data_IF_518105117711
#
_entry.id   IF_518105117711
#
_cell.length_a   1.000
_cell.length_b   1.000
_cell.length_c   1.000
_cell.angle_alpha   90.00
_cell.angle_beta   90.00
_cell.angle_gamma   90.00
#
_symmetry.space_group_name_H-M   'P 1'
#
loop_
_entity.id
_entity.type
_entity.pdbx_description
1 polymer ?
#
# COMPACT_ATOMS: atom_id res chain seq x y z
N UNK A 1 15.45 0.06 -7.38
CA UNK A 1 16.40 -0.70 -6.54
C UNK A 1 16.53 0.12 -5.38
N UNK A 2 17.06 1.31 -4.67
CA UNK A 2 17.22 2.20 -3.76
C UNK A 2 15.84 2.24 -2.40
N UNK A 3 14.82 2.80 -3.44
CA UNK A 3 13.37 2.93 -3.13
C UNK A 3 12.63 1.83 -2.22
N UNK A 4 12.55 0.67 -3.43
CA UNK A 4 12.30 -0.78 -2.78
C UNK A 4 12.94 -0.99 -1.29
N UNK A 5 14.51 -1.19 -1.56
CA UNK A 5 15.44 -1.26 0.19
C UNK A 5 14.70 -0.52 0.99
N UNK A 6 14.57 0.78 0.89
CA UNK A 6 14.08 1.34 1.99
C UNK A 6 12.67 1.56 2.50
N UNK A 7 11.71 1.08 1.54
CA UNK A 7 10.48 0.29 1.68
C UNK A 7 10.42 -0.84 2.59
N UNK A 8 11.21 -1.87 2.26
CA UNK A 8 11.50 -3.29 3.11
C UNK A 8 12.28 -3.09 4.11
N UNK A 9 13.39 -1.81 4.16
CA UNK A 9 13.84 -1.58 5.70
C UNK A 9 12.74 -1.19 6.58
N UNK A 10 12.22 0.06 6.18
CA UNK A 10 10.39 0.35 6.83
C UNK A 10 9.53 -0.47 7.60
N UNK A 11 9.33 -1.49 6.67
CA UNK A 11 8.69 -2.79 6.76
C UNK A 11 8.67 -3.36 7.74
N UNK A 12 10.15 -3.82 8.03
CA UNK A 12 10.88 -4.39 9.02
C UNK A 12 11.41 -3.85 10.45
N UNK A 13 10.36 -2.69 10.54
CA UNK A 13 10.70 -1.72 11.67
C UNK A 13 9.79 -2.29 12.70
N UNK A 14 10.39 -2.59 13.68
CA UNK A 14 9.37 -3.34 15.38
C UNK A 14 8.04 -2.31 15.10
N UNK A 15 8.30 -1.10 14.74
CA UNK A 15 7.45 -0.21 14.98
C UNK A 15 6.38 -0.03 14.29
N UNK A 16 6.71 -0.24 12.55
CA UNK A 16 5.93 -0.05 11.69
C UNK A 16 5.12 -1.66 11.23
N UNK A 17 5.27 -2.62 11.69
CA UNK A 17 5.12 -3.90 11.77
C UNK A 17 4.64 -4.22 10.81
N UNK A 18 5.03 -3.74 9.64
CA UNK A 18 4.09 -3.96 8.23
C UNK A 18 2.68 -3.06 7.92
N UNK A 19 1.98 -2.48 8.85
CA UNK A 19 1.21 -1.29 9.24
C UNK A 19 1.57 -0.52 6.97
N UNK A 20 0.73 -0.15 6.85
CA UNK A 20 0.61 0.38 5.28
C UNK A 20 0.82 2.16 6.00
N UNK A 21 0.15 2.27 6.53
CA UNK A 21 -0.32 3.59 6.68
C UNK A 21 1.10 4.34 7.71
N UNK A 22 1.59 3.37 8.37
CA UNK A 22 2.51 4.07 9.56
C UNK A 22 4.10 4.10 8.51
N UNK A 23 4.04 2.83 7.79
CA UNK A 23 5.10 3.31 6.41
C UNK A 23 5.08 4.36 5.81
N UNK A 24 3.64 4.61 5.17
CA UNK A 24 3.31 5.69 4.00
C UNK A 24 4.01 7.18 4.96
N UNK A 25 3.59 7.53 6.27
CA UNK A 25 4.43 8.14 7.23
C UNK A 25 5.35 8.34 7.16
N UNK A 26 6.57 7.43 7.57
CA UNK A 26 7.54 6.96 7.77
C UNK A 26 8.36 7.26 6.64
N UNK A 27 7.78 7.32 4.98
CA UNK A 27 8.24 7.13 3.99
C UNK A 27 8.28 8.66 3.52
N UNK A 28 7.25 9.23 4.00
CA UNK A 28 7.02 11.43 3.69
C UNK A 28 7.88 11.68 5.04
N UNK A 29 6.87 11.47 5.84
CA UNK A 29 8.05 12.39 7.37
C UNK A 29 8.84 11.74 7.60
N UNK A 30 9.45 10.95 7.54
CA UNK A 30 10.39 9.94 8.42
C UNK A 30 10.09 9.50 9.84
N UNK A 31 11.13 8.29 10.07
CA UNK A 31 10.68 7.58 11.24
C UNK A 31 10.60 8.30 12.23
N UNK A 32 11.53 9.10 12.35
CA UNK A 32 12.05 10.21 13.60
C UNK A 32 10.58 11.18 14.15
N UNK A 33 9.79 11.40 12.83
CA UNK A 33 8.49 12.18 13.26
C UNK A 33 7.26 11.06 13.35
N UNK A 34 7.26 10.07 12.72
CA UNK A 34 6.40 9.04 13.29
C UNK A 34 6.11 8.91 14.76
N UNK A 35 7.75 8.38 14.86
CA UNK A 35 7.82 7.87 16.28
C UNK A 35 7.31 9.48 17.53
N UNK A 36 7.63 10.67 16.75
CA UNK A 36 7.29 11.73 17.84
C UNK A 36 5.73 11.87 17.88
N UNK A 37 5.19 11.95 16.66
CA UNK A 37 3.78 11.98 16.46
C UNK A 37 2.86 11.31 16.86
N UNK A 38 3.43 9.42 17.13
CA UNK A 38 2.97 8.42 17.61
C UNK A 38 2.97 8.76 19.68
N UNK A 39 3.98 9.17 20.09
CA UNK A 39 3.91 9.45 21.54
C UNK A 39 3.55 10.98 21.96
N UNK A 40 2.99 11.78 21.16
CA UNK A 40 2.30 13.02 21.76
C UNK A 40 0.91 13.50 21.05
N UNK A 41 0.27 12.44 19.75
CA UNK A 41 -1.00 12.82 19.43
C UNK A 41 -1.79 11.60 20.47
N UNK A 42 -2.99 12.23 20.77
CA UNK A 42 -3.96 11.39 21.30
C UNK A 42 -4.38 10.76 20.06
N UNK A 43 -4.76 9.39 19.52
CA UNK A 43 -5.64 9.05 18.56
C UNK A 43 -6.22 7.75 18.88
N UNK A 44 -6.81 7.52 20.43
CA UNK A 44 -7.67 6.39 20.72
C UNK A 44 -7.69 5.25 19.62
N UNK A 45 -6.06 4.96 19.36
CA UNK A 45 -6.01 3.63 18.77
C UNK A 45 -6.61 4.04 17.17
N UNK A 46 -7.00 4.91 17.10
CA UNK A 46 -8.03 4.69 15.48
C UNK A 46 -7.20 5.05 14.60
N UNK A 47 -6.95 4.71 13.35
CA UNK A 47 -5.95 4.90 12.34
C UNK A 47 -6.25 5.98 11.40
N UNK A 48 -7.23 6.45 11.00
CA UNK A 48 -8.02 7.49 10.29
C UNK A 48 -7.58 8.94 11.25
N UNK A 49 -8.02 9.13 12.75
CA UNK A 49 -7.89 10.02 13.71
C UNK A 49 -6.22 10.54 13.47
N UNK A 50 -5.46 8.94 13.60
CA UNK A 50 -4.33 8.99 13.55
C UNK A 50 -3.46 10.20 12.67
N UNK A 51 -4.01 9.92 11.43
CA UNK A 51 -3.77 10.14 9.87
C UNK A 51 -4.38 11.92 10.16
N UNK A 52 -5.87 12.30 10.69
CA UNK A 52 -5.92 13.25 10.59
C UNK A 52 -5.35 14.32 11.69
N UNK A 53 -5.06 13.76 12.42
CA UNK A 53 -4.47 14.87 13.60
C UNK A 53 -2.78 14.78 13.55
N UNK A 54 -2.43 14.83 12.31
CA UNK A 54 -0.69 14.62 11.54
C UNK A 54 -0.90 16.12 11.54
N UNK A 55 0.13 17.14 11.81
CA UNK A 55 0.30 18.44 11.48
C UNK A 55 0.93 18.68 10.16
N UNK A 56 1.39 17.76 9.61
CA UNK A 56 2.39 18.13 8.54
C UNK A 56 1.05 17.47 7.22
N UNK A 57 0.65 18.70 6.80
CA UNK A 57 -0.36 18.21 5.96
C UNK A 57 0.22 17.90 4.55
N UNK A 58 1.13 18.05 3.96
CA UNK A 58 2.28 17.10 2.96
C UNK A 58 1.99 15.65 3.21
N UNK A 59 2.26 15.33 4.68
CA UNK A 59 2.26 14.19 4.87
C UNK A 59 0.68 13.16 4.90
N UNK A 60 -0.30 13.55 5.41
CA UNK A 60 -1.76 13.25 5.57
C UNK A 60 -2.03 13.13 3.79
N UNK A 61 -1.97 14.31 3.36
CA UNK A 61 -2.13 14.06 1.90
C UNK A 61 -1.11 13.19 0.82
N UNK A 62 -0.33 12.71 1.24
CA UNK A 62 0.61 11.77 0.53
C UNK A 62 0.54 10.07 0.99
N UNK A 63 -0.18 10.17 2.18
CA UNK A 63 -0.45 8.92 2.83
C UNK A 63 -2.20 8.91 2.04
N UNK A 64 -2.87 9.45 2.59
CA UNK A 64 -3.77 9.21 1.25
C UNK A 64 -4.09 9.30 0.14
N UNK A 65 -3.22 9.59 -0.74
CA UNK A 65 -2.65 9.26 -2.00
C UNK A 65 -2.21 7.70 -1.89
N UNK A 66 -0.95 7.72 -1.30
CA UNK A 66 -0.73 6.03 -1.76
C UNK A 66 -1.79 4.94 -1.69
N UNK A 67 -2.48 5.43 -0.21
CA UNK A 67 -3.37 3.90 0.25
C UNK A 67 -4.32 3.76 -1.03
N UNK A 68 -4.67 5.23 -1.91
CA UNK A 68 -6.12 5.19 -2.57
C UNK A 68 -5.64 4.81 -3.81
N UNK A 69 -4.03 5.00 -4.43
CA UNK A 69 -3.50 4.70 -5.38
C UNK A 69 -3.12 2.61 -5.44
N UNK A 70 -2.94 2.17 -4.09
CA UNK A 70 -2.81 0.93 -3.98
C UNK A 70 -4.05 0.12 -4.06
N UNK A 71 -5.08 0.74 -3.64
CA UNK A 71 -5.91 0.26 -3.75
C UNK A 71 -6.85 0.01 -5.37
N UNK A 72 -6.57 1.27 -6.41
CA UNK A 72 -7.11 1.66 -7.35
C UNK A 72 -5.95 0.73 -8.42
N UNK A 73 -5.01 0.33 -7.95
CA UNK A 73 -4.06 -0.72 -8.51
C UNK A 73 -4.28 -2.11 -8.38
N UNK A 74 -4.95 -2.35 -7.12
CA UNK A 74 -4.76 -3.77 -6.54
C UNK A 74 -6.47 -4.26 -7.67
N UNK A 75 -7.24 -3.09 -7.73
CA UNK A 75 -8.67 -3.10 -8.33
C UNK A 75 -8.36 -3.30 -9.75
N UNK A 76 -7.40 -3.17 -10.72
CA UNK A 76 -6.77 -3.09 -11.78
C UNK A 76 -6.66 -4.45 -12.10
N UNK A 77 -5.49 -5.19 -10.74
CA UNK A 77 -4.68 -6.21 -10.70
C UNK A 77 -5.87 -7.54 -10.63
N UNK A 78 -6.95 -7.09 -10.28
CA UNK A 78 -7.71 -8.07 -9.49
C UNK A 78 -7.78 -8.87 -8.49
N UNK A 79 -6.87 -7.56 -7.46
CA UNK A 79 -6.83 -8.33 -6.52
C UNK A 79 -7.45 -7.61 -5.16
N UNK A 80 -7.62 -8.61 -4.26
CA UNK A 80 -7.87 -8.08 -3.04
C UNK A 80 -7.78 -6.82 -2.24
N UNK A 81 -8.61 -6.40 -1.62
CA UNK A 81 -8.00 -4.89 -0.47
C UNK A 81 -8.06 -5.05 0.47
N UNK A 82 -7.67 -6.46 1.02
CA UNK A 82 -7.42 -6.65 2.63
C UNK A 82 -6.95 -4.99 3.55
N UNK A 83 -6.38 -3.88 3.03
CA UNK A 83 -6.12 -2.93 3.64
C UNK A 83 -7.14 -1.67 3.72
N UNK A 84 -7.72 -2.08 2.85
CA UNK A 84 -9.27 -1.05 2.54
C UNK A 84 -10.06 -1.33 3.58
N UNK A 85 -10.24 -2.61 3.36
CA UNK A 85 -11.27 -3.52 4.21
C UNK A 85 -10.72 -3.18 6.20
N UNK A 86 -9.61 -3.31 6.21
CA UNK A 86 -9.08 -3.24 7.62
C UNK A 86 -9.56 -2.07 8.04
N UNK A 87 -9.05 -0.79 7.51
CA UNK A 87 -9.49 0.60 7.04
C UNK A 87 -10.73 0.97 7.74
N UNK A 88 -11.75 0.39 6.95
CA UNK A 88 -12.87 0.93 6.58
C UNK A 88 -13.92 -0.26 8.28
N UNK A 89 -13.21 -0.98 8.80
CA UNK A 89 -13.22 -1.25 10.22
C UNK A 89 -12.23 -0.74 11.19
N UNK A 90 -12.21 0.23 11.05
CA UNK A 90 -11.21 0.94 12.14
C UNK A 90 -9.88 0.13 12.48
N UNK A 91 -9.75 -0.93 11.80
CA UNK A 91 -8.54 -1.80 11.57
C UNK A 91 -7.34 -1.50 11.66
N UNK A 92 -5.99 -1.23 11.93
CA UNK A 92 -4.47 -0.77 11.47
C UNK A 92 -4.65 -2.03 10.12
N UNK A 93 -4.17 -0.88 8.90
CA UNK A 93 -4.08 -1.64 7.56
C UNK A 93 -2.84 -2.38 7.40
N UNK A 94 -2.56 -3.49 7.84
CA UNK A 94 -1.19 -4.42 7.38
C UNK A 94 -1.10 -4.90 5.87
N UNK A 95 0.09 -4.68 5.69
CA UNK A 95 0.50 -5.19 4.44
C UNK A 95 0.15 -6.79 3.66
N UNK A 96 -0.30 -7.09 3.33
CA UNK A 96 -0.51 -8.55 2.61
C UNK A 96 -0.15 -8.32 1.03
N UNK A 97 1.29 -9.43 1.20
CA UNK A 97 1.57 -9.43 -0.26
C UNK A 97 0.36 -10.55 -1.32
N UNK A 98 -0.04 -10.47 -2.28
CA UNK A 98 -0.95 -11.05 -3.36
C UNK A 98 -0.44 -11.52 -4.29
N UNK A 99 1.04 -11.32 -4.66
CA UNK A 99 2.08 -11.97 -5.62
C UNK A 99 1.00 -11.33 -6.81
N UNK A 100 1.66 -11.50 -8.00
CA UNK A 100 1.43 -10.85 -9.43
C UNK A 100 -0.13 -11.60 -9.79
N UNK A 101 -1.13 -10.61 -10.02
CA UNK A 101 -2.29 -10.89 -10.00
C UNK A 101 -2.04 -12.20 -11.17
N UNK A 102 -3.56 -12.73 -11.98
CA UNK A 102 -4.05 -13.41 -12.92
C UNK A 102 -3.02 -12.65 -14.28
N UNK A 103 -1.77 -13.44 -14.74
CA UNK A 103 -1.77 -12.59 -15.91
C UNK A 103 -2.81 -13.06 -17.25
N UNK A 104 -3.64 -12.06 -17.22
CA UNK A 104 -4.47 -11.64 -18.45
C UNK A 104 -3.32 -11.59 -19.63
N UNK A 105 -3.08 -13.00 -20.12
CA UNK A 105 -2.03 -12.98 -21.35
C UNK A 105 -2.97 -12.57 -22.95
N UNK A 106 -2.91 -11.42 -23.13
CA UNK A 106 -3.70 -11.57 -24.48
C UNK A 106 -3.55 -12.83 -24.87
N UNK A 107 -4.38 -13.77 -25.42
CA UNK A 107 -4.20 -14.64 -26.41
C UNK A 107 -4.33 -14.36 -27.57
N UNK A 108 -3.33 -13.86 -28.37
CA UNK A 108 -3.60 -13.71 -29.68
C UNK A 108 -4.15 -15.11 -30.79
N UNK A 109 -5.28 -15.35 -31.14
CA UNK A 109 -5.83 -16.07 -31.62
C UNK A 109 -4.44 -16.28 -32.98
N UNK A 110 -3.84 -17.14 -33.49
CA UNK A 110 -2.40 -17.45 -34.67
C UNK A 110 -3.67 -17.77 -35.64
N UNK A 111 -4.28 -17.17 -36.90
CA UNK A 111 -4.95 -17.64 -38.03
C UNK A 111 -4.08 -18.45 -38.66
N UNK A 112 -4.96 -19.98 -37.99
CA UNK A 112 -4.79 -21.09 -38.60
C UNK A 112 -4.81 -21.45 -40.34
N UNK A 113 -4.22 -20.70 -41.14
CA UNK A 113 -4.55 -21.42 -42.50
C UNK A 113 -3.60 -21.67 -43.08
N UNK A 114 -4.07 -23.40 -43.19
CA UNK A 114 -3.10 -24.57 -43.38
C UNK A 114 -2.20 -24.05 -44.67
N UNK A 115 -1.00 -24.13 -44.46
CA UNK A 115 0.13 -24.72 -45.46
C UNK A 115 -0.32 -26.45 -46.04
N UNK A 116 -0.68 -27.22 -46.69
CA UNK A 116 -0.16 -28.48 -47.27
C UNK A 116 0.49 -28.36 -47.41
N UNK A 117 1.40 -29.40 -47.63
CA UNK A 117 2.48 -29.48 -48.72
C UNK A 117 2.29 -30.52 -49.20
N UNK A 118 1.97 -29.76 -50.61
CA UNK A 118 2.50 -30.84 -52.11
C UNK A 118 3.17 -30.43 -52.43
#
# INVERSE_FOLDING_TARGET
KLGQKYIGMLLAEPHIQGDLLLLAVAWNGGPGNLNKWRRRIEYTNDPLLFIETIPAFETRHFVERVLANLWIYRDRLGQDKPSLDALAAGQWPVYKALGHGKVEVAIFDEPTDGISAR
#
